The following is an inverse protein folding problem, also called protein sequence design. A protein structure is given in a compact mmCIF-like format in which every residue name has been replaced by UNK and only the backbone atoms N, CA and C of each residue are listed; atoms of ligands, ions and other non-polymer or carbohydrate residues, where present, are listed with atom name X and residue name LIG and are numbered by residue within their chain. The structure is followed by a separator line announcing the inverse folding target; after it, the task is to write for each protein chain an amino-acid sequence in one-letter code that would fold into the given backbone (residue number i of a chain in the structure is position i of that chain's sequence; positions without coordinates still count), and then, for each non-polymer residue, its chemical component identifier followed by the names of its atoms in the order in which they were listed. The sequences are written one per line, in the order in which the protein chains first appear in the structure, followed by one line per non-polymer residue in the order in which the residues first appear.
data_IF_012961320919
#
_entry.id   IF_012961320919
#
_cell.length_a   1.000
_cell.length_b   1.000
_cell.length_c   1.000
_cell.angle_alpha   90.00
_cell.angle_beta   90.00
_cell.angle_gamma   90.00
#
_symmetry.space_group_name_H-M   'P 1'
#
loop_
_entity.id
_entity.type
_entity.pdbx_description
1 polymer ?
#
# COMPACT_ATOMS: atom_id res chain seq x y z
N UNK A 1 -17.27 10.78 14.37
CA UNK A 1 -15.95 11.30 15.33
C UNK A 1 -14.66 11.22 14.01
N UNK A 2 -13.89 12.28 13.84
CA UNK A 2 -12.80 12.54 13.17
C UNK A 2 -11.82 11.57 13.99
N UNK A 3 -11.37 10.47 13.35
CA UNK A 3 -10.85 9.85 13.82
C UNK A 3 -9.01 10.51 13.60
N UNK A 4 -8.09 10.55 14.78
CA UNK A 4 -7.15 11.18 15.33
C UNK A 4 -5.70 10.76 14.19
N UNK A 5 -6.38 9.61 13.45
CA UNK A 5 -5.31 9.29 12.72
C UNK A 5 -4.46 10.40 11.55
N UNK A 6 -2.93 10.23 11.57
CA UNK A 6 -2.44 10.68 10.96
C UNK A 6 -1.01 10.12 10.27
N UNK A 7 -0.70 10.48 8.93
CA UNK A 7 0.91 9.83 8.75
C UNK A 7 2.28 10.93 8.62
N UNK A 8 2.11 11.83 9.31
CA UNK A 8 2.66 12.74 9.43
C UNK A 8 4.45 12.28 9.47
N UNK A 9 4.57 11.09 10.94
CA UNK A 9 5.49 10.25 11.02
C UNK A 9 6.46 9.76 9.67
N UNK A 10 5.34 9.81 8.95
CA UNK A 10 6.44 8.84 7.16
C UNK A 10 6.20 10.06 6.63
N UNK A 11 5.95 11.36 6.53
CA UNK A 11 5.92 12.46 5.59
C UNK A 11 4.97 12.52 4.71
N UNK A 12 4.06 11.91 5.20
CA UNK A 12 2.46 12.46 4.43
C UNK A 12 1.74 13.14 5.57
N UNK A 13 1.75 14.44 5.27
CA UNK A 13 0.43 15.68 5.05
C UNK A 13 -0.71 15.29 4.48
N UNK A 14 -1.05 14.69 3.66
CA UNK A 14 -2.34 14.74 3.06
C UNK A 14 -3.44 14.21 3.75
N UNK A 15 -4.20 14.80 4.34
CA UNK A 15 -5.21 14.76 5.20
C UNK A 15 -7.01 13.72 4.71
N UNK A 16 -7.12 13.96 3.61
CA UNK A 16 -7.79 13.03 2.94
C UNK A 16 -7.48 11.92 2.69
N UNK A 17 -8.04 10.87 4.00
CA UNK A 17 -7.64 9.51 4.19
C UNK A 17 -8.61 9.08 4.19
N UNK A 18 -8.98 7.72 3.52
CA UNK A 18 -10.31 6.73 3.54
C UNK A 18 -9.30 5.44 4.14
N UNK A 19 -9.30 5.49 5.67
CA UNK A 19 -8.64 4.12 6.25
C UNK A 19 -10.10 2.86 6.27
N UNK A 20 -9.57 1.50 6.24
CA UNK A 20 -10.34 0.76 6.30
C UNK A 20 -11.51 0.72 6.24
N UNK A 21 -12.39 1.64 5.01
CA UNK A 21 -13.60 1.51 4.81
C UNK A 21 -14.00 0.18 3.82
N UNK A 22 -15.34 0.40 4.21
CA UNK A 22 -16.32 -1.47 3.63
C UNK A 22 -15.52 -1.61 2.61
N UNK A 23 -15.80 -2.80 1.93
CA UNK A 23 -16.09 -3.43 0.69
C UNK A 23 -16.81 -2.23 -0.26
N UNK A 24 -17.66 -2.15 0.04
CA UNK A 24 -19.52 -1.22 -0.72
C UNK A 24 -18.30 0.10 -0.92
N UNK A 25 -17.60 0.68 0.08
CA UNK A 25 -17.62 2.02 0.01
C UNK A 25 -16.14 2.24 -1.26
N UNK A 26 -15.26 1.27 -1.56
CA UNK A 26 -14.53 0.74 -2.07
C UNK A 26 -14.57 0.24 -3.61
N UNK A 27 -16.05 -0.33 -3.70
CA UNK A 27 -16.44 -0.34 -5.35
C UNK A 27 -17.21 0.83 -5.37
N UNK A 28 -17.75 1.62 -4.72
CA UNK A 28 -18.24 3.39 -5.26
C UNK A 28 -16.79 3.99 -5.41
N UNK A 29 -15.74 4.27 -4.95
CA UNK A 29 -14.82 4.96 -4.73
C UNK A 29 -14.11 4.63 -6.15
N UNK A 30 -14.04 3.35 -6.48
CA UNK A 30 -13.41 2.59 -7.64
C UNK A 30 -14.33 2.62 -9.02
N UNK A 31 -15.37 3.01 -9.10
CA UNK A 31 -16.80 3.49 -9.98
C UNK A 31 -16.36 4.99 -10.67
N UNK A 32 -16.08 5.43 -9.14
CA UNK A 32 -16.13 7.03 -9.39
C UNK A 32 -14.73 7.63 -9.87
N UNK A 33 -13.56 7.12 -9.51
CA UNK A 33 -12.25 7.26 -9.55
C UNK A 33 -11.29 6.79 -10.19
N UNK A 34 -11.38 5.10 -10.36
CA UNK A 34 -10.55 4.56 -11.15
C UNK A 34 -10.86 4.42 -12.66
N UNK A 35 -10.34 4.39 -13.32
CA UNK A 35 -10.32 5.15 -14.82
C UNK A 35 -10.54 3.45 -15.18
N UNK A 36 -11.90 3.26 -16.39
CA UNK A 36 -12.31 2.16 -16.78
C UNK A 36 -12.52 0.60 -15.58
N UNK A 37 -12.94 1.31 -14.19
CA UNK A 37 -13.93 0.29 -13.51
C UNK A 37 -14.96 0.34 -13.84
N UNK A 38 -15.26 -1.05 -14.02
CA UNK A 38 -16.93 -1.63 -14.15
C UNK A 38 -16.86 -2.54 -13.61
N UNK A 39 -18.30 -2.76 -13.27
CA UNK A 39 -18.84 -3.93 -12.49
C UNK A 39 -19.22 -5.36 -13.38
N UNK A 40 -18.83 -6.53 -13.23
CA UNK A 40 -19.34 -7.55 -14.13
C UNK A 40 -20.82 -8.10 -13.54
N UNK A 41 -21.08 -9.02 -14.87
CA UNK A 41 -22.59 -9.50 -14.00
C UNK A 41 -22.76 -10.34 -13.21
N UNK A 42 -21.60 -10.48 -12.65
CA UNK A 42 -21.64 -11.57 -11.28
C UNK A 42 -21.14 -10.54 -10.28
N UNK A 43 -21.05 -9.29 -10.26
CA UNK A 43 -20.80 -8.36 -9.02
C UNK A 43 -19.40 -8.07 -8.63
N UNK A 44 -18.21 -8.81 -9.81
CA UNK A 44 -17.01 -8.43 -9.75
C UNK A 44 -16.18 -7.20 -10.16
N UNK A 45 -15.64 -6.22 -9.38
CA UNK A 45 -14.92 -4.85 -9.79
C UNK A 45 -13.80 -5.53 -11.04
N UNK A 46 -14.22 -4.69 -12.10
CA UNK A 46 -13.01 -5.38 -13.21
C UNK A 46 -12.36 -3.88 -13.16
N UNK A 47 -11.11 -4.01 -13.46
CA UNK A 47 -9.90 -2.86 -13.44
C UNK A 47 -8.74 -3.47 -15.01
N UNK A 48 -8.32 -2.67 -15.11
CA UNK A 48 -7.15 -2.74 -16.28
C UNK A 48 -6.12 -1.94 -15.35
N UNK A 49 -4.63 -3.29 -15.28
CA UNK A 49 -3.33 -2.35 -14.87
C UNK A 49 -2.98 -1.87 -15.65
N UNK A 50 -2.80 -1.19 -17.04
CA UNK A 50 -2.42 -0.75 -17.98
C UNK A 50 -1.21 -1.92 -18.39
N UNK A 51 0.08 -1.47 -18.63
CA UNK A 51 1.16 -2.47 -19.55
C UNK A 51 1.80 -3.05 -18.91
N UNK A 52 1.60 -2.93 -17.46
CA UNK A 52 1.83 -4.00 -16.46
C UNK A 52 0.94 -4.64 -15.68
N UNK A 53 0.88 -6.02 -17.10
CA UNK A 53 -0.10 -7.12 -16.53
C UNK A 53 0.61 -8.23 -15.50
N UNK A 54 1.40 -7.84 -15.33
CA UNK A 54 1.98 -9.73 -14.28
C UNK A 54 3.24 -8.57 -13.57
N UNK A 55 4.34 -9.27 -12.47
CA UNK A 55 5.56 -8.83 -12.01
C UNK A 55 6.40 -8.29 -12.60
N UNK A 56 7.08 -7.39 -12.54
CA UNK A 56 8.65 -7.10 -12.85
C UNK A 56 9.48 -7.23 -12.51
N UNK A 57 10.20 -8.52 -11.83
CA UNK A 57 11.45 -8.96 -11.48
C UNK A 57 12.54 -8.28 -11.66
N UNK A 58 12.99 -7.68 -13.37
CA UNK A 58 13.90 -6.86 -12.92
C UNK A 58 13.53 -5.68 -12.77
N UNK A 59 12.64 -5.17 -12.13
CA UNK A 59 12.59 -4.10 -11.30
C UNK A 59 12.58 -4.23 -9.81
N UNK A 60 12.81 -5.06 -9.78
CA UNK A 60 12.49 -5.26 -7.84
C UNK A 60 14.60 -5.18 -6.87
N UNK A 61 14.25 -3.89 -6.11
CA UNK A 61 15.58 -3.85 -5.62
C UNK A 61 15.31 -3.40 -4.21
N UNK A 62 16.45 -4.00 -3.54
CA UNK A 62 16.48 -4.26 -1.58
C UNK A 62 17.86 -3.25 -1.57
N UNK A 63 17.19 -2.69 -0.66
CA UNK A 63 18.48 -1.46 0.13
C UNK A 63 19.59 -2.77 0.82
N UNK A 64 20.13 -1.89 0.10
CA UNK A 64 22.04 -2.50 1.22
C UNK A 64 21.83 -2.19 2.41
N UNK A 65 21.76 -2.58 3.43
CA UNK A 65 21.93 -1.70 4.61
C UNK A 65 23.07 -2.29 4.90
N UNK A 66 24.37 -1.50 5.68
CA UNK A 66 25.26 -1.96 6.53
C UNK A 66 24.55 -2.65 7.81
N UNK A 67 25.92 -3.90 7.67
CA UNK A 67 25.51 -5.14 8.78
C UNK A 67 24.32 -6.42 8.71
N UNK A 68 23.61 -6.06 7.36
CA UNK A 68 22.50 -6.79 6.97
C UNK A 68 22.72 -7.29 5.99
N UNK A 69 24.01 -7.24 5.06
CA UNK A 69 24.57 -7.29 3.63
C UNK A 69 24.49 -8.90 3.40
N UNK A 70 24.90 -9.72 4.54
CA UNK A 70 25.11 -11.26 4.44
C UNK A 70 23.98 -12.09 4.40
N UNK A 71 22.81 -10.98 5.21
CA UNK A 71 21.55 -11.94 5.12
C UNK A 71 20.94 -11.96 4.29
N UNK A 72 21.22 -11.50 3.02
CA UNK A 72 20.40 -10.87 1.84
C UNK A 72 20.81 -12.33 0.87
N UNK A 73 19.86 -12.83 -0.03
CA UNK A 73 20.65 -13.81 -0.89
C UNK A 73 20.87 -12.80 -2.28
N UNK A 74 21.96 -12.18 -2.75
CA UNK A 74 22.09 -11.52 -3.23
C UNK A 74 22.17 -12.11 -4.88
N UNK A 75 21.70 -11.39 -6.01
CA UNK A 75 21.80 -11.79 -7.40
C UNK A 75 20.85 -10.95 -8.09
N UNK A 76 20.48 -11.71 -9.33
CA UNK A 76 19.31 -11.03 -10.50
C UNK A 76 18.28 -10.88 -10.36
N UNK A 77 18.20 -11.57 -8.96
CA UNK A 77 16.48 -11.12 -8.75
C UNK A 77 16.64 -10.04 -7.42
N UNK A 78 17.47 -10.20 -6.26
CA UNK A 78 17.70 -9.67 -5.27
C UNK A 78 18.81 -8.82 -5.81
N UNK A 79 18.69 -7.66 -6.14
CA UNK A 79 19.32 -6.26 -6.62
C UNK A 79 19.33 -5.20 -5.79
N UNK A 80 20.51 -4.84 -5.09
CA UNK A 80 21.19 -4.27 -4.20
C UNK A 80 20.92 -2.77 -5.30
N UNK A 81 20.44 -1.87 -4.23
CA UNK A 81 20.22 -0.55 -4.30
C UNK A 81 20.54 0.14 -3.12
N UNK A 82 21.37 1.36 -3.48
CA UNK A 82 22.12 2.31 -2.73
C UNK A 82 20.72 3.16 -1.73
N UNK A 83 20.84 3.27 -0.28
CA UNK A 83 20.34 4.30 -0.09
C UNK A 83 20.15 5.31 -0.08
N UNK A 84 21.04 6.38 -0.60
CA UNK A 84 20.62 7.51 -1.22
C UNK A 84 19.69 7.49 -2.45
N UNK A 85 19.82 6.39 -3.44
CA UNK A 85 18.44 5.97 -4.45
C UNK A 85 17.69 5.99 -4.13
N UNK A 86 17.69 4.73 -2.58
CA UNK A 86 15.87 4.57 -2.29
C UNK A 86 15.11 5.78 -1.61
N UNK A 87 16.05 6.96 -0.71
CA UNK A 87 15.41 8.00 -0.18
C UNK A 87 15.17 9.25 -1.38
N UNK A 88 15.76 9.44 -2.61
CA UNK A 88 15.28 9.67 -3.92
C UNK A 88 14.05 9.36 -4.23
N UNK A 89 13.90 8.09 -4.13
CA UNK A 89 12.28 7.06 -4.80
C UNK A 89 11.52 7.76 -3.66
N UNK A 90 11.78 7.18 -2.49
CA UNK A 90 10.93 7.73 -1.59
C UNK A 90 10.67 9.46 -1.55
N UNK A 91 11.00 9.94 -1.37
CA UNK A 91 10.63 11.35 -1.65
C UNK A 91 9.44 11.70 -2.67
N UNK A 92 9.95 11.21 -3.83
CA UNK A 92 8.71 11.24 -5.04
C UNK A 92 7.60 10.73 -4.62
N UNK A 93 7.36 9.54 -4.17
CA UNK A 93 5.97 8.71 -3.97
C UNK A 93 5.31 9.80 -2.70
N UNK A 94 6.39 10.10 -1.63
CA UNK A 94 5.83 11.34 -0.87
C UNK A 94 4.99 12.58 -1.43
N UNK A 95 5.97 12.78 -2.36
CA UNK A 95 5.32 14.07 -2.89
C UNK A 95 4.23 13.57 -3.89
N UNK A 96 3.97 13.18 -4.61
CA UNK A 96 2.92 12.26 -4.99
C UNK A 96 1.89 12.16 -4.05
N UNK A 97 2.22 11.29 -3.34
CA UNK A 97 0.51 11.21 -2.27
C UNK A 97 0.24 12.40 -1.54
N UNK A 98 1.12 13.26 -1.46
CA UNK A 98 0.70 14.57 -1.10
C UNK A 98 -0.10 15.79 -2.02
N UNK A 99 0.53 15.22 -3.45
CA UNK A 99 -0.56 16.20 -4.07
C UNK A 99 -1.90 15.38 -4.75
N UNK A 100 -1.94 13.74 -4.48
CA UNK A 100 -3.44 13.70 -4.83
C UNK A 100 -4.53 14.41 -3.73
N UNK A 101 -5.50 14.46 -4.33
CA UNK A 101 -7.10 14.84 -4.03
C UNK A 101 -7.02 14.10 -2.30
N UNK A 102 -6.80 12.49 -3.07
CA UNK A 102 -7.52 11.08 -1.95
C UNK A 102 -6.21 10.23 -1.78
N UNK A 103 -5.99 9.65 -0.59
CA UNK A 103 -5.82 8.49 -0.44
C UNK A 103 -6.52 7.90 0.36
N UNK A 104 -5.65 6.32 0.10
CA UNK A 104 -6.78 5.05 0.67
C UNK A 104 -5.59 4.58 1.54
N UNK A 105 -6.23 3.94 2.88
CA UNK A 105 -5.20 3.31 3.43
C UNK A 105 -6.10 1.42 3.81
N UNK A 106 -4.85 0.93 4.48
CA UNK A 106 -5.56 -0.04 4.69
C UNK A 106 -4.10 -1.04 5.25
N UNK A 107 -4.53 -0.86 6.96
CA UNK A 107 -4.63 -2.07 7.89
C UNK A 107 -4.89 -3.33 7.84
N UNK A 108 -3.66 -4.00 8.21
CA UNK A 108 -4.24 -5.64 8.05
C UNK A 108 -2.94 -6.56 8.79
N UNK A 109 -3.22 -7.33 8.47
CA UNK A 109 -2.32 -8.56 9.39
C UNK A 109 -1.78 -9.61 8.36
N UNK A 110 -0.40 -9.82 7.96
CA UNK A 110 0.46 -10.81 7.43
C UNK A 110 0.39 -11.66 8.26
N UNK A 111 -0.13 -13.21 7.81
CA UNK A 111 0.16 -14.01 8.78
C UNK A 111 -0.74 -14.82 9.51
N UNK A 112 -1.49 -15.96 9.81
CA UNK A 112 -2.18 -16.19 10.73
C UNK A 112 -2.58 -16.08 12.19
N UNK A 113 -1.24 -16.75 12.71
CA UNK A 113 -0.62 -16.78 14.07
C UNK A 113 -0.32 -15.28 14.74
N UNK A 114 -1.11 -15.17 15.60
CA UNK A 114 -1.15 -13.88 16.53
C UNK A 114 0.40 -13.58 16.57
N UNK A 115 1.43 -14.87 17.08
CA UNK A 115 2.99 -14.61 17.68
C UNK A 115 3.54 -14.02 16.61
N UNK A 116 3.38 -14.52 15.32
CA UNK A 116 4.18 -14.17 14.17
C UNK A 116 3.55 -13.46 13.27
N UNK A 117 2.64 -12.57 13.54
CA UNK A 117 1.96 -11.97 12.88
C UNK A 117 2.57 -10.35 11.94
N UNK A 118 2.87 -10.02 10.89
CA UNK A 118 2.97 -8.43 10.70
C UNK A 118 1.93 -7.50 10.65
N UNK A 119 1.55 -6.92 11.08
CA UNK A 119 0.79 -5.56 11.06
C UNK A 119 1.34 -4.81 9.80
N UNK A 120 0.80 -4.81 8.65
CA UNK A 120 1.02 -4.31 7.61
C UNK A 120 -0.14 -2.89 7.13
N UNK A 121 0.58 -1.74 7.19
CA UNK A 121 -0.28 -0.69 6.58
C UNK A 121 0.34 -0.14 5.52
N UNK A 122 -0.78 -0.09 4.72
CA UNK A 122 -0.89 -0.18 2.74
C UNK A 122 -1.64 0.89 3.01
N UNK A 123 -0.83 2.06 2.07
CA UNK A 123 -0.94 3.32 1.36
C UNK A 123 -1.33 3.51 0.39
N UNK A 124 -2.32 3.75 -0.66
CA UNK A 124 -2.10 3.86 -2.07
C UNK A 124 -2.72 5.27 -2.36
N UNK A 125 -2.87 5.22 -3.58
CA UNK A 125 -3.95 6.49 -4.34
C UNK A 125 -4.99 6.09 -4.86
N UNK A 126 -5.45 4.99 -5.39
CA UNK A 126 -6.35 4.18 -6.00
C UNK A 126 -7.12 3.33 -5.13
N UNK A 127 -8.57 3.56 -5.15
CA UNK A 127 -9.55 2.77 -4.28
C UNK A 127 -9.48 0.88 -4.55
N UNK A 128 -8.93 0.98 -5.82
CA UNK A 128 -8.80 -0.64 -6.28
C UNK A 128 -7.72 -1.54 -5.65
N UNK A 129 -6.87 -0.78 -5.28
CA UNK A 129 -5.39 -1.24 -4.60
C UNK A 129 -5.56 -1.53 -3.23
N UNK A 130 -6.57 -0.54 -2.65
CA UNK A 130 -6.99 -0.95 -0.96
C UNK A 130 -7.50 -2.11 -1.07
N UNK A 131 -8.75 -2.33 -2.17
CA UNK A 131 -9.54 -3.10 -2.46
C UNK A 131 -8.87 -4.69 -2.26
N UNK A 132 -7.88 -4.92 -3.00
CA UNK A 132 -6.95 -5.99 -3.52
C UNK A 132 -6.35 -5.55 -2.26
N UNK A 133 -5.82 -5.17 -1.78
CA UNK A 133 -5.43 -5.22 -0.24
C UNK A 133 -5.86 -5.85 1.04
N UNK A 134 -7.24 -5.14 1.13
CA UNK A 134 -8.29 -5.81 1.83
C UNK A 134 -8.53 -7.25 1.28
N UNK A 135 -8.60 -7.99 0.39
CA UNK A 135 -8.93 -8.80 -0.13
C UNK A 135 -7.65 -10.10 0.02
N UNK A 136 -6.23 -9.47 0.14
CA UNK A 136 -5.13 -10.27 0.47
C UNK A 136 -4.96 -10.71 1.86
N UNK A 137 -4.75 -9.32 2.94
CA UNK A 137 -4.34 -9.43 4.06
C UNK A 137 -5.46 -10.04 4.91
N UNK A 138 -5.46 -10.52 6.32
CA UNK A 138 -6.53 -10.54 6.92
C UNK A 138 -6.82 -9.55 7.74
N UNK A 139 -7.94 -9.24 8.06
CA UNK A 139 -8.52 -7.75 8.41
C UNK A 139 -8.60 -7.75 9.73
N UNK A 140 -8.65 -6.78 10.22
CA UNK A 140 -8.71 -6.46 12.28
C UNK A 140 -10.31 -6.71 12.23
N UNK A 141 -10.45 -7.02 13.85
CA UNK A 141 -11.93 -6.61 13.90
C UNK A 141 -11.73 -5.74 14.18
N UNK A 142 -12.57 -4.69 14.60
CA UNK A 142 -12.95 -3.35 14.83
C UNK A 142 -11.90 -2.60 16.12
N UNK A 143 -11.83 -3.34 17.10
CA UNK A 143 -11.02 -3.36 18.52
C UNK A 143 -9.77 -3.16 17.70
N UNK A 144 -9.52 -4.33 17.37
CA UNK A 144 -7.70 -4.66 16.81
C UNK A 144 -7.19 -3.52 15.87
N UNK A 145 -8.62 -2.58 15.00
CA UNK A 145 -7.92 -1.39 14.11
C UNK A 145 -7.71 -0.29 14.96
N UNK A 146 -9.11 0.09 15.98
CA UNK A 146 -8.82 0.67 16.91
C UNK A 146 -7.21 0.52 17.65
N UNK A 147 -6.62 -0.64 18.09
CA UNK A 147 -6.03 -0.61 18.63
C UNK A 147 -4.25 -1.02 17.76
N UNK A 148 -4.78 -1.09 16.67
CA UNK A 148 -3.50 -1.00 15.63
C UNK A 148 -2.34 -0.56 16.00
N UNK A 149 -2.16 0.38 16.45
CA UNK A 149 -0.94 1.33 16.24
C UNK A 149 0.03 1.52 15.60
N UNK A 150 1.54 1.29 15.48
CA UNK A 150 2.65 1.39 14.73
C UNK A 150 2.76 0.35 13.95
N UNK A 151 2.46 0.58 12.40
CA UNK A 151 2.88 -1.00 11.46
C UNK A 151 4.38 -1.43 11.85
N UNK A 152 4.52 -2.86 11.56
CA UNK A 152 5.87 -3.49 11.58
C UNK A 152 6.36 -3.17 10.12
N UNK A 153 5.17 -3.32 9.15
CA UNK A 153 5.62 -3.27 7.18
C UNK A 153 4.72 -2.11 7.34
N UNK A 154 5.53 -0.82 5.93
CA UNK A 154 4.22 -0.13 5.50
C UNK A 154 4.96 -0.38 4.31
N UNK A 155 3.70 -0.49 3.27
CA UNK A 155 3.83 -0.51 1.46
C UNK A 155 3.39 1.09 1.29
N UNK A 156 3.99 1.67 0.14
CA UNK A 156 3.38 3.02 -0.31
C UNK A 156 3.30 2.71 -1.76
N UNK A 157 2.10 2.92 -1.89
CA UNK A 157 1.68 2.28 -3.63
C UNK A 157 1.36 3.39 -4.15
N UNK A 158 2.18 4.44 -4.75
CA UNK A 158 2.56 5.41 -6.29
C UNK A 158 2.74 5.49 -6.69
N UNK A 159 2.52 3.90 -7.90
CA UNK A 159 3.05 4.14 -9.47
C UNK A 159 1.88 4.55 -9.99
N UNK A 160 1.46 5.81 -9.92
CA UNK A 160 0.88 6.67 -11.22
C UNK A 160 1.89 7.61 -11.49
N UNK A 161 2.87 7.70 -10.59
CA UNK A 161 4.07 9.07 -10.58
C UNK A 161 4.93 8.11 -11.31
N UNK A 162 6.07 8.57 -12.25
CA UNK A 162 6.84 8.25 -12.94
C UNK A 162 8.40 8.26 -12.62
#
# INVERSE_FOLDING_TARGET
MESNFSLDYIGIANRNVLRNVSRAKLYEEAIDHDEGAAISNVGGLMLRSGEKTGRSPKDKRVVDVPGMTEDVWWGKINMPLERSNYEINRERALDYMNAVKQIYVFDGFAGWDPEFRLKVRVICTRPYHALFMRNMLIRPTPEQLEDFGEPDFTIMNAGAFP
#
